data_IF_589673449811
#
_entry.id   IF_589673449811
#
_cell.length_a   1.000
_cell.length_b   1.000
_cell.length_c   1.000
_cell.angle_alpha   90.00
_cell.angle_beta   90.00
_cell.angle_gamma   90.00
#
_symmetry.space_group_name_H-M   'P 1'
#
loop_
_entity.id
_entity.type
_entity.pdbx_description
1 polymer ?
#
# COMPACT_ATOMS: atom_id res chain seq x y z
N UNK A 1 -6.62 33.43 -6.40
CA UNK A 1 -5.60 32.26 -6.46
C UNK A 1 -6.07 31.17 -6.75
N UNK A 2 -6.32 30.49 -8.23
CA UNK A 2 -6.70 29.21 -8.66
C UNK A 2 -6.08 28.36 -7.41
N UNK A 3 -7.26 27.94 -6.78
CA UNK A 3 -7.05 27.00 -5.60
C UNK A 3 -5.97 25.48 -6.35
N UNK A 4 -4.90 25.22 -5.69
CA UNK A 4 -3.68 24.22 -6.43
C UNK A 4 -4.42 23.28 -5.78
N UNK A 5 -4.28 22.76 -7.28
CA UNK A 5 -5.04 21.17 -7.39
C UNK A 5 -4.64 20.14 -6.79
N UNK A 6 -2.81 20.63 -6.28
CA UNK A 6 -2.37 19.38 -5.47
C UNK A 6 -3.23 19.34 -3.73
N UNK A 7 -3.80 20.36 -3.48
CA UNK A 7 -4.19 20.48 -1.97
C UNK A 7 -5.64 20.03 -1.71
N UNK A 8 -6.43 19.50 -3.26
CA UNK A 8 -7.33 18.62 -2.73
C UNK A 8 -7.24 17.40 -3.05
N UNK A 9 -5.92 16.79 -3.13
CA UNK A 9 -5.47 15.08 -3.04
C UNK A 9 -5.44 14.94 -1.36
N UNK A 10 -6.52 13.60 -1.44
CA UNK A 10 -6.94 12.69 -0.11
C UNK A 10 -6.23 12.08 0.30
N UNK A 11 -5.52 11.48 0.89
CA UNK A 11 -5.04 10.58 1.65
C UNK A 11 -5.32 9.52 2.56
N UNK A 12 -5.86 8.25 2.64
CA UNK A 12 -6.78 7.14 3.55
C UNK A 12 -5.69 7.81 4.40
N UNK A 13 -6.21 6.80 5.76
CA UNK A 13 -5.79 6.24 6.46
C UNK A 13 -4.80 5.19 6.09
N UNK A 14 -3.64 4.57 6.61
CA UNK A 14 -3.12 3.36 6.24
C UNK A 14 -3.45 2.64 7.12
N UNK A 15 -3.85 0.98 5.94
CA UNK A 15 -4.51 -0.18 6.93
C UNK A 15 -3.72 -1.46 6.28
N UNK A 16 -3.18 -1.82 7.34
CA UNK A 16 -3.39 -3.53 6.71
C UNK A 16 -4.05 -4.20 5.97
N UNK A 17 -3.99 -5.32 5.23
CA UNK A 17 -5.02 -6.10 4.87
C UNK A 17 -5.29 -6.56 6.04
N UNK A 18 -6.66 -6.09 6.75
CA UNK A 18 -7.30 -6.90 7.50
C UNK A 18 -8.14 -8.13 6.97
N UNK A 19 -7.95 -8.68 5.61
CA UNK A 19 -8.56 -10.10 5.05
C UNK A 19 -7.53 -10.63 4.59
N UNK A 20 -7.25 -11.97 5.35
CA UNK A 20 -8.53 -12.72 5.40
C UNK A 20 -8.29 -13.29 7.44
N UNK A 21 -9.14 -13.71 7.59
CA UNK A 21 -8.94 -14.97 8.20
C UNK A 21 -8.14 -15.88 8.36
N UNK A 22 -7.06 -15.88 9.51
CA UNK A 22 -6.50 -17.03 10.40
C UNK A 22 -5.75 -18.24 9.70
N UNK A 23 -5.87 -17.67 8.22
CA UNK A 23 -5.63 -19.35 7.44
C UNK A 23 -4.44 -19.11 6.33
N UNK A 24 -3.98 -18.18 5.99
CA UNK A 24 -2.92 -17.67 5.17
C UNK A 24 -1.47 -16.90 5.16
N UNK A 25 -1.92 -16.35 6.40
CA UNK A 25 -1.36 -14.62 6.52
C UNK A 25 0.29 -14.47 7.22
N UNK A 26 1.21 -15.57 6.90
CA UNK A 26 2.44 -15.73 7.08
C UNK A 26 3.46 -15.37 5.88
N UNK A 27 2.61 -15.38 4.73
CA UNK A 27 3.76 -14.69 3.40
C UNK A 27 2.85 -13.58 3.22
N UNK A 28 1.38 -13.08 3.06
CA UNK A 28 0.74 -12.11 3.09
C UNK A 28 1.14 -10.37 3.56
N UNK A 29 1.01 -11.00 5.10
CA UNK A 29 0.99 -9.71 6.50
C UNK A 29 2.62 -9.29 6.04
N UNK A 30 2.90 -9.07 5.16
CA UNK A 30 4.09 -7.70 4.61
C UNK A 30 3.92 -6.66 4.32
N UNK A 31 2.79 -5.92 3.75
CA UNK A 31 2.41 -4.68 3.23
C UNK A 31 1.39 -4.11 4.05
N UNK A 32 2.06 -2.37 4.72
CA UNK A 32 1.10 -1.31 4.80
C UNK A 32 0.63 -1.10 3.19
N UNK A 33 -0.45 -0.74 3.18
CA UNK A 33 -1.40 -0.27 2.12
C UNK A 33 -2.24 1.22 2.67
N UNK A 34 -2.76 1.54 1.58
CA UNK A 34 -3.50 3.46 1.40
C UNK A 34 -4.22 3.55 -0.01
N UNK A 35 -4.71 4.31 0.26
CA UNK A 35 -5.59 5.07 -1.09
C UNK A 35 -5.28 6.12 -1.48
N UNK A 36 -4.76 6.78 -2.32
CA UNK A 36 -4.96 8.31 -2.41
C UNK A 36 -5.96 8.41 -3.61
N UNK A 37 -6.68 9.91 -3.03
CA UNK A 37 -8.03 10.27 -3.73
C UNK A 37 -7.60 11.40 -4.98
N UNK A 38 -7.27 11.52 -6.06
CA UNK A 38 -7.18 12.55 -6.66
C UNK A 38 -8.09 13.26 -7.11
N UNK A 39 -8.05 14.31 -7.52
CA UNK A 39 -9.07 15.37 -8.55
C UNK A 39 -8.96 14.75 -9.77
N UNK A 40 -10.33 14.55 -10.32
CA UNK A 40 -10.43 14.55 -11.89
C UNK A 40 -9.87 15.10 -12.85
N UNK A 41 -9.57 16.11 -12.38
CA UNK A 41 -8.86 16.76 -13.23
C UNK A 41 -7.12 16.70 -13.38
N UNK A 42 -6.93 15.88 -12.75
CA UNK A 42 -5.47 15.16 -12.28
C UNK A 42 -5.66 14.02 -13.16
N UNK A 43 -6.52 12.96 -12.92
CA UNK A 43 -6.41 11.86 -12.64
C UNK A 43 -6.91 11.21 -14.52
N UNK A 44 -7.34 12.42 -14.96
CA UNK A 44 -7.59 12.54 -16.46
C UNK A 44 -6.34 12.02 -17.24
N UNK A 45 -5.19 12.40 -16.82
CA UNK A 45 -3.52 12.83 -17.26
C UNK A 45 -3.16 11.13 -16.74
N UNK A 46 -3.41 10.18 -16.23
CA UNK A 46 -3.13 9.05 -15.55
C UNK A 46 -3.27 7.45 -16.58
N UNK A 47 -2.05 7.02 -17.28
CA UNK A 47 -2.34 6.01 -18.26
C UNK A 47 -3.02 4.76 -17.25
N UNK A 48 -3.64 4.46 -18.18
CA UNK A 48 -5.18 3.29 -18.48
C UNK A 48 -4.67 1.88 -18.50
N UNK A 49 -3.83 1.75 -18.97
CA UNK A 49 -3.34 0.47 -19.15
C UNK A 49 -2.18 0.18 -18.24
N UNK A 50 -1.14 1.01 -17.58
CA UNK A 50 -0.08 0.50 -16.55
C UNK A 50 -0.03 1.45 -15.78
N UNK A 51 0.22 0.28 -14.77
CA UNK A 51 0.86 1.54 -13.04
C UNK A 51 1.82 2.81 -13.28
N UNK A 52 1.70 3.72 -12.19
CA UNK A 52 2.65 5.03 -11.89
C UNK A 52 3.68 4.53 -11.20
N UNK A 53 5.31 4.86 -11.80
CA UNK A 53 6.03 4.33 -11.23
C UNK A 53 5.99 5.76 -10.21
N UNK A 54 7.28 5.62 -9.38
CA UNK A 54 7.25 6.69 -8.07
C UNK A 54 7.61 7.89 -8.55
N UNK A 55 8.64 8.19 -9.32
CA UNK A 55 8.64 9.54 -10.53
C UNK A 55 7.64 10.44 -10.55
N UNK A 56 6.72 8.97 -11.52
CA UNK A 56 5.10 9.78 -12.29
C UNK A 56 4.29 10.01 -11.37
N UNK A 57 4.16 9.83 -10.24
CA UNK A 57 2.83 9.87 -9.25
C UNK A 57 3.19 10.75 -8.15
N UNK A 58 4.82 11.40 -7.99
CA UNK A 58 5.27 12.25 -7.48
C UNK A 58 4.87 13.62 -8.55
N UNK A 59 5.10 13.72 -9.60
CA UNK A 59 5.29 14.25 -10.51
C UNK A 59 3.61 14.64 -11.03
N UNK A 60 2.78 14.07 -10.50
CA UNK A 60 0.92 14.70 -10.25
C UNK A 60 0.78 15.09 -8.60
N UNK A 61 1.33 15.61 -8.06
CA UNK A 61 1.62 15.88 -7.07
C UNK A 61 1.74 15.34 -5.74
N UNK A 62 1.34 13.76 -5.79
CA UNK A 62 1.34 13.25 -4.81
C UNK A 62 2.27 12.85 -3.69
N UNK A 63 2.10 13.25 -2.60
CA UNK A 63 3.24 13.21 -1.49
C UNK A 63 2.99 12.68 -0.49
N UNK A 64 4.05 11.32 -0.31
CA UNK A 64 3.85 10.29 0.82
C UNK A 64 5.56 10.28 0.92
N UNK A 65 5.93 9.48 2.10
CA UNK A 65 6.83 8.43 2.57
C UNK A 65 7.48 7.89 0.81
N UNK A 66 8.83 7.60 1.41
CA UNK A 66 9.43 6.70 0.37
C UNK A 66 8.80 5.69 0.72
N UNK A 67 9.06 4.46 -0.64
CA UNK A 67 8.94 2.99 -0.17
C UNK A 67 7.61 2.49 -1.19
N UNK A 68 6.45 3.44 -1.04
CA UNK A 68 5.16 3.16 -1.65
C UNK A 68 4.94 2.86 -3.55
N UNK A 69 4.62 2.27 -3.35
CA UNK A 69 4.27 1.48 -5.23
C UNK A 69 2.54 1.61 -5.23
N UNK A 70 2.33 2.01 -6.20
CA UNK A 70 1.29 1.16 -7.05
C UNK A 70 1.27 0.71 -7.38
N UNK A 71 0.34 -0.58 -7.24
CA UNK A 71 -0.10 -1.56 -6.98
C UNK A 71 -0.74 -2.11 -8.22
N UNK A 72 -2.06 -1.23 -8.21
CA UNK A 72 -3.56 -1.92 -9.25
C UNK A 72 -4.22 -0.68 -9.40
N UNK A 73 -4.89 -0.95 -10.56
CA UNK A 73 -5.69 0.38 -11.41
C UNK A 73 -7.09 -0.21 -11.09
N UNK A 74 -7.56 0.94 -9.94
CA UNK A 74 -8.84 0.79 -10.25
C UNK A 74 -9.87 1.03 -11.13
N UNK A 75 -10.60 0.36 -11.94
CA UNK A 75 -10.87 0.60 -13.25
C UNK A 75 -12.17 1.75 -12.91
N UNK A 76 -13.12 1.16 -12.36
CA UNK A 76 -13.99 2.63 -12.42
C UNK A 76 -13.88 3.64 -11.80
N UNK A 77 -12.63 3.76 -10.74
CA UNK A 77 -12.86 5.04 -10.53
C UNK A 77 -11.76 5.51 -10.79
N UNK A 78 -10.76 5.67 -11.72
CA UNK A 78 -9.46 5.98 -11.97
C UNK A 78 -8.48 7.23 -11.62
N UNK A 79 -9.12 7.45 -10.18
CA UNK A 79 -9.16 8.94 -10.20
C UNK A 79 -8.52 8.42 -8.29
N UNK A 80 -8.65 6.96 -7.68
CA UNK A 80 -8.29 6.45 -6.92
C UNK A 80 -7.23 5.47 -7.00
N UNK A 81 -6.11 6.03 -6.81
CA UNK A 81 -4.66 5.22 -7.06
C UNK A 81 -4.72 4.07 -5.42
N UNK A 82 -4.27 3.27 -5.34
CA UNK A 82 -3.72 2.19 -4.59
C UNK A 82 -2.25 1.49 -4.32
N UNK A 83 -2.06 2.13 -3.32
CA UNK A 83 -0.44 1.94 -3.29
C UNK A 83 -0.32 1.21 -2.22
N UNK A 84 0.46 0.26 -2.13
CA UNK A 84 1.37 -0.74 -0.94
C UNK A 84 2.26 -0.41 -0.75
N UNK A 85 3.12 -0.67 0.43
CA UNK A 85 4.67 -0.62 1.08
C UNK A 85 5.21 -1.59 1.75
N UNK A 86 5.58 -2.32 1.85
CA UNK A 86 6.74 -3.35 2.69
C UNK A 86 6.60 -2.47 4.09
N UNK A 87 6.37 -3.58 5.06
CA UNK A 87 6.38 -3.12 6.64
C UNK A 87 7.68 -3.23 7.19
N UNK A 88 8.15 -2.42 7.58
CA UNK A 88 9.99 -2.46 8.14
C UNK A 88 10.16 -1.50 7.16
N UNK A 89 9.95 -0.44 6.25
CA UNK A 89 10.60 0.27 4.97
C UNK A 89 10.52 1.25 5.61
N UNK A 90 11.81 2.28 5.68
CA UNK A 90 12.31 2.92 6.27
C UNK A 90 11.34 4.48 5.75
N UNK A 91 10.97 5.52 6.05
CA UNK A 91 10.12 6.40 5.26
C UNK A 91 10.72 7.73 4.26
N UNK A 92 12.33 7.44 4.69
CA UNK A 92 13.21 8.54 4.47
C UNK A 92 14.05 7.63 3.56
N UNK A 93 14.98 6.53 3.55
CA UNK A 93 15.34 5.85 2.52
C UNK A 93 14.43 4.66 1.83
N UNK A 94 13.01 4.68 2.00
CA UNK A 94 12.72 3.34 1.37
C UNK A 94 12.82 1.96 1.30
N UNK A 95 14.36 1.63 2.14
CA UNK A 95 14.96 1.10 1.79
C UNK A 95 13.93 -0.43 3.21
N UNK A 96 13.31 -2.08 2.64
CA UNK A 96 13.09 -2.47 3.79
C UNK A 96 14.07 -2.53 4.82
N UNK A 97 13.87 -3.04 6.21
CA UNK A 97 14.97 -3.73 7.22
C UNK A 97 13.94 -5.09 7.27
N UNK A 98 14.73 -5.96 7.11
CA UNK A 98 14.29 -7.48 7.43
C UNK A 98 14.03 -7.63 8.98
N UNK A 99 14.95 -7.14 9.61
CA UNK A 99 14.77 -7.47 10.91
C UNK A 99 13.50 -7.05 11.28
N UNK A 100 13.20 -5.57 11.20
CA UNK A 100 11.73 -4.89 11.49
C UNK A 100 10.59 -5.94 11.03
N UNK A 101 10.63 -6.03 9.95
CA UNK A 101 9.85 -7.02 9.28
C UNK A 101 9.65 -8.00 9.79
N UNK A 102 10.28 -9.07 10.32
CA UNK A 102 10.24 -10.32 10.85
C UNK A 102 9.99 -10.21 12.50
N UNK A 103 10.17 -8.66 13.49
CA UNK A 103 10.03 -8.62 14.51
C UNK A 103 8.39 -8.30 14.51
N UNK A 104 7.46 -7.50 13.75
CA UNK A 104 6.32 -7.63 13.14
C UNK A 104 5.33 -8.77 12.95
N UNK A 105 6.15 -9.91 12.47
CA UNK A 105 5.52 -10.54 12.40
C UNK A 105 5.95 -11.73 13.63
N UNK A 106 6.37 -11.40 14.01
CA UNK A 106 6.58 -12.76 15.40
C UNK A 106 5.69 -11.68 16.34
N UNK A 107 5.61 -10.58 16.70
CA UNK A 107 4.72 -9.92 17.03
C UNK A 107 3.27 -10.19 17.39
N UNK A 108 2.90 -10.50 15.75
CA UNK A 108 1.74 -10.71 14.88
C UNK A 108 1.38 -12.08 15.40
N UNK A 109 2.19 -13.32 15.32
CA UNK A 109 2.17 -14.76 15.34
C UNK A 109 1.66 -14.87 17.30
N UNK A 110 2.48 -13.90 17.65
CA UNK A 110 2.35 -13.72 19.40
C UNK A 110 1.13 -13.91 19.91
N UNK A 111 0.38 -12.54 19.28
CA UNK A 111 -0.61 -12.36 19.88
C UNK A 111 -2.27 -13.04 19.30
N UNK A 112 -2.20 -13.21 17.76
CA UNK A 112 -2.72 -14.18 17.27
C UNK A 112 -2.53 -15.97 16.91
N UNK A 113 -1.67 -16.21 17.24
CA UNK A 113 -1.16 -17.59 17.27
C UNK A 113 -0.20 -17.59 15.52
N UNK A 114 0.26 -18.71 15.28
CA UNK A 114 0.93 -19.06 14.46
C UNK A 114 -0.35 -19.42 13.43
N UNK A 115 0.25 -19.01 12.03
CA UNK A 115 -0.51 -19.15 10.90
C UNK A 115 -0.13 -20.72 10.44
N UNK A 116 -1.61 -21.39 10.41
CA UNK A 116 -1.18 -22.53 10.27
C UNK A 116 -0.69 -22.95 8.57
N UNK A 117 0.08 -23.83 8.18
CA UNK A 117 0.46 -24.16 6.40
C UNK A 117 -0.26 -24.67 6.07
N UNK A 118 -0.70 -25.07 4.29
CA UNK A 118 -1.38 -25.29 3.88
C UNK A 118 -1.36 -26.66 3.84
N UNK A 119 -0.20 -27.81 4.74
CA UNK A 119 -0.02 -28.80 4.81
C UNK A 119 -0.98 -29.40 5.93
N UNK A 120 -1.33 -28.87 7.07
CA UNK A 120 -1.58 -29.15 7.94
C UNK A 120 -3.60 -29.00 8.26
N UNK A 121 -4.29 -28.09 6.86
CA UNK A 121 -5.79 -28.00 6.70
C UNK A 121 -5.92 -28.93 6.19
N UNK A 122 -5.28 -30.32 5.98
CA UNK A 122 -5.58 -30.91 4.82
C UNK A 122 -6.05 -32.44 5.43
N UNK A 123 -6.19 -32.87 6.95
CA UNK A 123 -6.39 -33.63 7.36
C UNK A 123 -7.88 -33.92 8.32
#
# INVERSE_FOLDING_TARGET
MPHDVASRIEYSDRYTDGILERMWAAEMYTDSYRHVICPKEIAKHFPKDRLLEEHEWRGYHIQQSRGWKHYAIHKPEQHILLFRRPIGTDPSTGLVNPALAKEEREAYEREFGPVMSDAEVSE
#
